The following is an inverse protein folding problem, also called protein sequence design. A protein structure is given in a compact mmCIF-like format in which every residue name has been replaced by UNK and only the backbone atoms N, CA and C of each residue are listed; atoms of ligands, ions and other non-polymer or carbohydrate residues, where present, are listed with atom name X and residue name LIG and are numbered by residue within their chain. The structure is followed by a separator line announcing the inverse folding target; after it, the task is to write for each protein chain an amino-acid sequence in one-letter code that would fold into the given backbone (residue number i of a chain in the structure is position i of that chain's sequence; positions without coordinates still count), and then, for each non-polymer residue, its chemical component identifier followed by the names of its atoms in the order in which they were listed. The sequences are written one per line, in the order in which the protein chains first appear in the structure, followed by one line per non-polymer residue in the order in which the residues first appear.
data_IF_217896420354
#
_entry.id   IF_217896420354
#
_cell.length_a   1.000
_cell.length_b   1.000
_cell.length_c   1.000
_cell.angle_alpha   90.00
_cell.angle_beta   90.00
_cell.angle_gamma   90.00
#
_symmetry.space_group_name_H-M   'P 1'
#
loop_
_entity.id
_entity.type
_entity.pdbx_description
1 polymer ?
#
# COMPACT_ATOMS: atom_id res chain seq x y z
N UNK A 1 8.66 18.82 -12.03
CA UNK A 1 7.60 17.63 -12.38
C UNK A 1 8.23 16.78 -11.37
N UNK A 2 9.83 16.03 -11.35
CA UNK A 2 10.12 15.69 -9.91
C UNK A 2 9.86 16.07 -8.69
N UNK A 3 9.57 17.38 -7.94
CA UNK A 3 9.33 18.14 -7.11
C UNK A 3 7.69 17.99 -6.77
N UNK A 4 7.11 18.26 -7.86
CA UNK A 4 5.81 18.23 -7.40
C UNK A 4 5.02 16.56 -7.63
N UNK A 5 5.41 15.85 -8.19
CA UNK A 5 5.36 14.30 -7.46
C UNK A 5 5.91 13.96 -6.07
N UNK A 6 7.00 14.40 -6.14
CA UNK A 6 7.99 14.20 -4.24
C UNK A 6 6.67 14.93 -3.12
N UNK A 7 6.40 16.04 -3.64
CA UNK A 7 5.60 16.87 -2.59
C UNK A 7 4.13 16.05 -2.54
N UNK A 8 3.54 15.69 -3.58
CA UNK A 8 2.26 14.85 -3.85
C UNK A 8 2.49 13.56 -3.21
N UNK A 9 3.28 12.87 -3.22
CA UNK A 9 3.81 11.66 -2.51
C UNK A 9 3.52 12.03 -0.90
N UNK A 10 4.53 13.01 -0.59
CA UNK A 10 5.11 13.52 0.67
C UNK A 10 4.04 13.69 1.31
N UNK A 11 2.95 14.58 0.78
CA UNK A 11 1.34 14.74 1.52
C UNK A 11 0.43 13.64 1.40
N UNK A 12 0.38 13.31 0.22
CA UNK A 12 -0.32 11.46 0.47
C UNK A 12 -0.19 10.75 1.33
N UNK A 13 0.76 10.31 1.64
CA UNK A 13 1.71 9.42 2.65
C UNK A 13 1.29 10.15 4.10
N UNK A 14 1.47 11.43 4.24
CA UNK A 14 1.50 12.12 5.61
C UNK A 14 -0.35 12.11 5.80
N UNK A 15 -1.18 12.06 4.91
CA UNK A 15 -2.70 12.25 4.93
C UNK A 15 -2.71 10.84 5.30
N UNK A 16 -2.59 9.52 4.58
CA UNK A 16 -2.91 8.56 5.08
C UNK A 16 -2.55 7.56 6.45
N UNK A 17 -1.23 8.44 6.45
CA UNK A 17 -1.03 7.90 7.91
C UNK A 17 -1.28 8.39 9.10
N UNK A 18 -1.77 9.54 9.21
CA UNK A 18 -2.71 10.52 10.08
C UNK A 18 -4.20 9.36 9.91
N UNK A 19 -4.69 8.91 9.05
CA UNK A 19 -5.76 7.74 9.15
C UNK A 19 -5.20 6.52 9.32
N UNK A 20 -4.31 5.93 9.57
CA UNK A 20 -4.15 4.47 9.71
C UNK A 20 -4.90 3.97 10.72
N UNK A 21 -4.96 4.53 11.71
CA UNK A 21 -5.83 3.78 12.88
C UNK A 21 -7.65 3.55 12.17
N UNK A 22 -8.17 4.90 11.43
CA UNK A 22 -9.55 4.61 10.50
C UNK A 22 -9.59 3.44 9.58
N UNK A 23 -8.18 3.43 9.49
CA UNK A 23 -7.64 2.68 7.98
C UNK A 23 -7.67 0.88 8.96
N UNK A 24 -7.64 0.69 9.77
CA UNK A 24 -7.48 -0.49 10.45
C UNK A 24 -9.34 -0.74 11.25
N UNK A 25 -9.64 -0.07 11.25
CA UNK A 25 -11.15 0.21 11.90
C UNK A 25 -11.86 -0.46 10.86
N UNK A 26 -11.75 0.73 9.91
CA UNK A 26 -12.69 0.17 8.40
C UNK A 26 -12.28 -1.11 7.34
N UNK A 27 -11.57 -1.71 7.25
CA UNK A 27 -11.47 -2.80 6.59
C UNK A 27 -11.54 -3.84 7.01
N UNK A 28 -12.91 -3.79 7.12
CA UNK A 28 -13.72 -5.33 7.09
C UNK A 28 -14.05 -6.33 6.39
N UNK A 29 -13.07 -6.42 5.28
CA UNK A 29 -13.51 -7.45 4.28
C UNK A 29 -12.59 -8.67 3.98
N UNK A 30 -12.40 -9.72 3.77
CA UNK A 30 -13.93 -10.62 4.45
C UNK A 30 -13.58 -11.17 5.81
N UNK A 31 -12.55 -10.49 6.77
CA UNK A 31 -11.82 -11.23 8.06
C UNK A 31 -11.13 -9.58 8.48
N UNK A 32 -11.76 -9.00 9.51
CA UNK A 32 -10.75 -8.16 9.87
C UNK A 32 -9.40 -8.36 10.85
N UNK A 33 -8.49 -8.09 10.14
CA UNK A 33 -7.36 -7.90 10.33
C UNK A 33 -6.73 -7.02 11.32
N UNK A 34 -7.43 -5.95 11.63
CA UNK A 34 -7.05 -4.62 12.36
C UNK A 34 -5.82 -4.41 12.25
N UNK A 35 -5.00 -4.34 11.15
CA UNK A 35 -3.73 -4.33 10.72
C UNK A 35 -3.57 -3.84 9.50
N UNK A 36 -4.31 -3.12 8.43
CA UNK A 36 -4.45 -2.56 7.30
C UNK A 36 -3.69 -1.25 7.00
N UNK A 37 -4.56 0.09 7.83
CA UNK A 37 -3.67 0.57 7.59
C UNK A 37 -2.02 0.84 9.01
N UNK A 38 -1.70 -0.04 9.66
CA UNK A 38 -0.29 -0.16 10.21
C UNK A 38 0.41 -0.71 8.94
N UNK A 39 -0.12 -1.91 8.26
CA UNK A 39 0.72 -2.49 6.76
C UNK A 39 1.10 -1.01 5.84
N UNK A 40 -0.20 -0.63 5.38
CA UNK A 40 -0.03 0.72 4.65
C UNK A 40 1.11 2.14 5.09
N UNK A 41 0.85 2.41 6.18
CA UNK A 41 1.95 3.12 6.88
C UNK A 41 3.30 2.89 6.81
N UNK A 42 3.80 1.45 7.33
CA UNK A 42 5.11 0.64 7.17
C UNK A 42 5.51 1.04 5.72
N UNK A 43 4.43 0.00 4.94
CA UNK A 43 4.95 -0.02 3.56
C UNK A 43 5.34 1.09 2.61
N UNK A 44 4.26 2.13 3.10
CA UNK A 44 4.79 3.73 2.13
C UNK A 44 5.37 4.68 2.68
N UNK A 45 6.24 4.26 4.14
CA UNK A 45 6.92 5.21 4.94
C UNK A 45 7.99 5.86 3.85
N UNK A 46 8.89 5.07 2.77
CA UNK A 46 9.52 5.78 1.91
C UNK A 46 9.04 6.81 1.27
N UNK A 47 7.34 7.13 0.95
CA UNK A 47 7.34 8.23 0.11
C UNK A 47 7.42 9.59 1.13
N UNK A 48 7.47 9.62 1.89
CA UNK A 48 7.61 11.16 3.41
C UNK A 48 9.06 12.00 3.15
N UNK A 49 9.80 10.82 2.51
CA UNK A 49 11.79 11.28 2.56
C UNK A 49 12.08 10.29 0.78
N UNK A 50 11.71 11.08 -0.14
CA UNK A 50 12.04 9.83 -0.93
C UNK A 50 13.74 10.08 -1.46
N UNK A 51 14.46 8.86 -1.29
CA UNK A 51 15.66 9.36 -0.95
C UNK A 51 16.22 8.76 -2.40
N UNK A 52 15.58 8.76 -3.17
CA UNK A 52 16.40 9.02 -4.56
C UNK A 52 15.18 7.77 -6.19
N UNK A 53 15.83 8.49 -6.86
CA UNK A 53 14.69 8.72 -8.32
C UNK A 53 14.17 7.21 -8.45
N UNK A 54 15.16 6.28 -8.23
CA UNK A 54 14.88 4.94 -8.85
C UNK A 54 14.01 3.97 -7.80
N UNK A 55 13.79 4.47 -6.50
CA UNK A 55 12.98 3.93 -5.29
C UNK A 55 11.86 4.23 -5.35
N UNK A 56 11.31 5.42 -5.58
CA UNK A 56 10.25 5.98 -5.77
C UNK A 56 9.65 5.35 -7.34
N UNK A 57 10.30 5.68 -8.45
CA UNK A 57 10.03 5.09 -9.43
C UNK A 57 9.80 3.41 -9.33
N UNK A 58 10.22 2.63 -8.60
CA UNK A 58 10.38 0.99 -8.18
C UNK A 58 9.20 0.94 -7.35
N UNK A 59 8.55 1.79 -6.46
CA UNK A 59 7.19 1.92 -5.65
C UNK A 59 6.19 1.74 -6.79
N UNK A 60 6.23 3.04 -7.69
CA UNK A 60 5.20 3.72 -8.32
C UNK A 60 5.03 2.30 -9.60
N UNK A 61 5.94 2.17 -10.06
CA UNK A 61 5.77 0.97 -10.72
C UNK A 61 5.15 -0.59 -10.39
N UNK A 62 5.55 -0.64 -9.14
CA UNK A 62 4.75 -1.91 -8.84
C UNK A 62 3.56 -2.22 -7.99
N UNK A 63 3.05 -0.24 -7.50
CA UNK A 63 2.32 -0.18 -7.32
C UNK A 63 0.48 -0.15 -8.50
N UNK A 64 1.37 0.11 -9.51
CA UNK A 64 0.33 0.31 -11.09
C UNK A 64 0.79 -1.53 -11.82
N UNK A 65 1.80 -1.43 -11.73
CA UNK A 65 1.70 -2.97 -12.58
C UNK A 65 1.23 -4.34 -11.26
N UNK A 66 0.94 -4.18 -10.01
CA UNK A 66 0.27 -5.18 -9.13
C UNK A 66 -1.21 -5.64 -9.84
N UNK A 67 -1.34 -6.42 -11.37
CA UNK A 67 -2.55 -6.57 -11.53
C UNK A 67 -3.00 -7.71 -10.86
N UNK A 68 -4.12 -8.14 -10.14
CA UNK A 68 -5.09 -8.68 -9.23
C UNK A 68 -4.50 -10.42 -10.20
N UNK A 69 -3.96 -11.30 -9.69
CA UNK A 69 -3.45 -12.63 -10.02
C UNK A 69 -4.22 -13.31 -10.94
N UNK A 70 -4.72 -12.96 -11.91
CA UNK A 70 -5.21 -13.93 -12.78
C UNK A 70 -4.93 -14.90 -13.69
N UNK A 71 -4.13 -15.67 -13.24
CA UNK A 71 -2.79 -16.68 -14.40
C UNK A 71 -4.05 -17.98 -13.60
N UNK A 72 -4.29 -18.76 -14.80
CA UNK A 72 -4.60 -20.15 -14.49
C UNK A 72 -3.85 -21.06 -13.63
N UNK A 73 -4.01 -21.67 -12.61
CA UNK A 73 -2.91 -22.13 -11.83
C UNK A 73 -2.86 -21.81 -10.79
N UNK A 74 -2.92 -20.20 -10.56
CA UNK A 74 -2.82 -19.68 -9.20
C UNK A 74 -4.09 -20.25 -8.25
N UNK A 75 -3.45 -21.00 -6.77
CA UNK A 75 -4.25 -21.26 -5.85
C UNK A 75 -5.43 -20.27 -5.68
N UNK A 76 -6.72 -20.82 -5.99
CA UNK A 76 -7.88 -20.52 -5.20
C UNK A 76 -7.59 -19.69 -3.96
N UNK A 77 -8.36 -18.99 -3.57
CA UNK A 77 -8.21 -18.46 -2.98
C UNK A 77 -8.97 -19.49 -1.20
N UNK A 78 -9.23 -20.43 -1.36
CA UNK A 78 -9.52 -21.76 -0.74
C UNK A 78 -8.88 -21.80 1.30
N UNK A 79 -7.60 -21.36 0.95
CA UNK A 79 -6.92 -21.90 2.02
C UNK A 79 -5.40 -20.52 2.47
N UNK A 80 -6.47 -20.21 2.18
CA UNK A 80 -5.14 -18.46 2.48
C UNK A 80 -6.02 -18.04 3.73
N UNK A 81 -6.79 -18.79 4.52
CA UNK A 81 -7.38 -18.44 6.01
C UNK A 81 -8.15 -19.38 6.23
N UNK A 82 -7.14 -20.76 6.36
CA UNK A 82 -7.88 -21.69 7.66
C UNK A 82 -6.96 -21.35 9.01
N UNK A 83 -7.98 -20.99 10.01
CA UNK A 83 -7.56 -20.79 11.17
C UNK A 83 -7.88 -21.70 11.53
#
# INVERSE_FOLDING_TARGET
MREIFQSAFSAGYELMAAWSDLLDEINLYPVADADTGTNLRLSLAPLRTLPDDTAAESLLRGAVCRRPASGPGSPTWHHAFDF
#
